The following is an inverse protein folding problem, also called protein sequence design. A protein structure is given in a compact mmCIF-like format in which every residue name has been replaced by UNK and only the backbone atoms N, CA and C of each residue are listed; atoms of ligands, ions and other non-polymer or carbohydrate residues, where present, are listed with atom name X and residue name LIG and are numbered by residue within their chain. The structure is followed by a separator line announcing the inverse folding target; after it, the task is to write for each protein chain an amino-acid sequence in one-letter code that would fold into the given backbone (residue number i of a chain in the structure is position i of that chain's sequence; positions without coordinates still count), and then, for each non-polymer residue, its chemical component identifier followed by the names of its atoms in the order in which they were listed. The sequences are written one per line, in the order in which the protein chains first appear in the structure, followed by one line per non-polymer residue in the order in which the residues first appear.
data_IF_479416937594
#
_entry.id   IF_479416937594
#
_cell.length_a   1.000
_cell.length_b   1.000
_cell.length_c   1.000
_cell.angle_alpha   90.00
_cell.angle_beta   90.00
_cell.angle_gamma   90.00
#
_symmetry.space_group_name_H-M   'P 1'
#
loop_
_entity.id
_entity.type
_entity.pdbx_description
1 polymer ?
#
# COMPACT_ATOMS: atom_id res chain seq x y z
N UNK A 1 18.09 27.80 6.57
CA UNK A 1 17.37 26.37 6.12
C UNK A 1 18.37 25.45 6.54
N UNK A 2 17.80 24.09 7.72
CA UNK A 2 18.50 23.10 8.30
C UNK A 2 18.38 22.34 7.16
N UNK A 3 19.72 21.88 6.86
CA UNK A 3 20.07 20.95 5.54
C UNK A 3 20.02 19.39 6.20
N UNK A 4 18.65 18.29 5.70
CA UNK A 4 18.37 17.81 6.29
C UNK A 4 19.36 16.72 6.01
N UNK A 5 19.41 15.68 6.65
CA UNK A 5 20.36 14.61 6.58
C UNK A 5 19.73 12.96 5.92
N UNK A 6 20.11 11.85 6.03
CA UNK A 6 19.65 10.70 5.75
C UNK A 6 19.39 10.10 7.29
N UNK A 7 20.12 10.43 7.76
CA UNK A 7 20.03 10.07 9.44
C UNK A 7 18.40 10.77 9.64
N UNK A 8 18.12 11.87 9.02
CA UNK A 8 16.34 12.56 9.22
C UNK A 8 15.39 11.76 8.99
N UNK A 9 15.67 11.33 7.84
CA UNK A 9 15.01 10.21 7.15
C UNK A 9 14.54 8.95 7.94
N UNK A 10 15.35 8.32 8.41
CA UNK A 10 15.39 6.97 8.89
C UNK A 10 14.84 7.48 9.97
N UNK A 11 15.10 8.77 10.93
CA UNK A 11 14.16 8.36 11.81
C UNK A 11 12.81 9.31 11.57
N UNK A 12 12.24 9.68 10.94
CA UNK A 12 11.24 9.34 10.23
C UNK A 12 10.39 8.94 9.68
N UNK A 13 11.36 7.49 9.14
CA UNK A 13 10.60 6.70 8.75
C UNK A 13 9.85 5.83 10.13
N UNK A 14 11.22 5.43 11.03
CA UNK A 14 10.89 4.68 12.22
C UNK A 14 9.68 5.43 12.71
N UNK A 15 9.38 6.79 12.88
CA UNK A 15 8.79 7.21 13.61
C UNK A 15 6.85 7.39 13.07
N UNK A 16 7.06 6.58 11.72
CA UNK A 16 5.28 6.47 11.05
C UNK A 16 5.65 5.07 10.42
N UNK A 17 5.56 4.32 11.37
CA UNK A 17 6.27 2.76 11.35
C UNK A 17 6.64 2.17 9.56
N UNK A 18 7.53 2.70 9.07
CA UNK A 18 8.56 2.58 7.70
C UNK A 18 9.90 2.33 7.94
N UNK A 19 10.37 1.65 6.95
CA UNK A 19 12.02 1.58 6.82
C UNK A 19 12.91 2.66 6.03
N UNK A 20 13.69 2.99 6.12
CA UNK A 20 14.50 3.99 5.12
C UNK A 20 15.10 3.27 4.20
N UNK A 21 15.14 3.11 2.96
CA UNK A 21 16.09 1.87 2.36
C UNK A 21 16.56 2.57 1.90
N UNK A 22 17.08 3.84 1.63
CA UNK A 22 18.10 4.90 0.97
C UNK A 22 19.41 5.14 1.39
N UNK A 23 20.60 4.91 1.43
CA UNK A 23 21.97 4.85 1.50
C UNK A 23 22.44 6.42 0.99
N UNK A 24 21.67 7.08 0.42
CA UNK A 24 22.03 8.49 -0.76
C UNK A 24 21.19 9.55 -0.52
N UNK A 25 21.79 10.60 0.03
CA UNK A 25 20.92 11.84 0.31
C UNK A 25 19.96 12.68 -0.91
N UNK A 26 20.02 12.40 -2.33
CA UNK A 26 19.71 12.88 -3.49
C UNK A 26 18.16 12.81 -3.38
N UNK A 27 17.73 11.47 -3.13
CA UNK A 27 16.31 11.14 -2.95
C UNK A 27 16.06 9.94 -1.81
N UNK A 28 15.02 9.93 -0.93
CA UNK A 28 15.15 8.95 0.02
C UNK A 28 14.17 7.48 -0.66
N UNK A 29 14.75 6.57 -1.01
CA UNK A 29 13.67 5.34 -0.91
C UNK A 29 13.55 4.96 0.81
N UNK A 30 11.96 5.28 0.42
CA UNK A 30 11.22 5.06 2.13
C UNK A 30 10.30 3.73 1.43
N UNK A 31 10.25 2.79 2.84
CA UNK A 31 9.23 1.43 2.37
C UNK A 31 7.92 2.14 4.16
N UNK A 32 6.92 1.68 3.75
CA UNK A 32 5.78 2.34 4.47
C UNK A 32 5.77 1.12 5.44
N UNK A 33 4.64 1.02 6.04
CA UNK A 33 4.35 -0.66 7.24
C UNK A 33 3.41 -1.32 6.18
N UNK A 34 2.89 -0.87 5.17
CA UNK A 34 2.21 -1.85 3.88
C UNK A 34 3.09 -2.04 3.17
N UNK A 35 4.27 -2.20 3.47
CA UNK A 35 5.47 -2.30 2.21
C UNK A 35 5.66 -1.96 1.15
N UNK A 36 5.22 -0.89 0.94
CA UNK A 36 5.12 0.22 -0.19
C UNK A 36 6.26 0.96 -0.28
N UNK A 37 7.27 0.58 -1.58
CA UNK A 37 8.33 1.05 -1.47
C UNK A 37 8.61 2.43 -2.58
N UNK A 38 8.35 3.78 -1.96
CA UNK A 38 8.70 4.89 -2.82
C UNK A 38 9.68 5.61 -2.58
N UNK A 39 10.06 6.24 -3.64
CA UNK A 39 11.35 7.41 -3.48
C UNK A 39 10.30 8.93 -3.36
N UNK A 40 11.51 9.27 -2.96
CA UNK A 40 10.66 11.10 -2.40
C UNK A 40 11.97 12.02 -1.84
N UNK A 41 11.16 13.14 -1.63
CA UNK A 41 12.42 14.17 -1.61
C UNK A 41 12.08 14.34 0.45
N UNK A 42 12.52 14.34 0.80
CA UNK A 42 12.59 14.95 2.70
C UNK A 42 11.76 15.83 2.77
N UNK A 43 12.02 16.95 1.80
CA UNK A 43 11.82 18.20 2.02
C UNK A 43 10.23 18.46 1.89
N UNK A 44 9.50 17.39 0.87
CA UNK A 44 8.01 16.88 0.49
C UNK A 44 7.49 15.93 2.23
N UNK A 45 8.05 15.01 2.89
CA UNK A 45 7.71 14.71 3.71
C UNK A 45 7.68 15.72 4.67
N UNK A 46 8.59 16.51 4.94
CA UNK A 46 8.14 17.75 5.67
C UNK A 46 7.88 18.68 5.94
N UNK A 47 7.32 19.35 5.10
CA UNK A 47 6.74 20.45 4.62
C UNK A 47 5.27 20.28 3.83
N UNK A 48 4.78 19.14 3.51
CA UNK A 48 3.77 18.71 2.99
C UNK A 48 2.50 17.28 3.40
N UNK A 49 3.30 16.96 4.93
CA UNK A 49 2.55 16.58 5.64
C UNK A 49 2.31 15.07 4.77
N UNK A 50 3.14 14.87 3.81
CA UNK A 50 2.90 13.79 2.50
C UNK A 50 3.87 12.52 3.31
N UNK A 51 3.09 11.28 3.15
CA UNK A 51 4.44 9.98 3.75
C UNK A 51 4.37 9.26 2.44
N UNK A 52 2.89 8.45 2.23
CA UNK A 52 3.17 7.34 1.65
C UNK A 52 2.09 7.93 0.58
N UNK A 53 2.58 8.09 -0.84
CA UNK A 53 1.01 8.40 -2.01
C UNK A 53 0.37 7.08 -1.97
N UNK A 54 0.77 5.76 -1.85
CA UNK A 54 -0.06 4.56 -1.82
C UNK A 54 -0.73 4.66 -0.67
N UNK A 55 -0.61 4.90 0.65
CA UNK A 55 -1.52 5.14 1.64
C UNK A 55 -2.04 6.08 1.51
N UNK A 56 -2.05 6.98 0.78
CA UNK A 56 -2.76 8.13 0.67
C UNK A 56 -3.81 8.28 -0.72
N UNK A 57 -3.57 6.88 -1.25
CA UNK A 57 -4.45 6.56 -2.23
C UNK A 57 -4.26 8.05 -3.18
N UNK A 58 -3.27 8.86 -3.43
CA UNK A 58 -2.57 9.82 -4.53
C UNK A 58 -1.85 9.02 -5.25
N UNK A 59 -1.41 8.34 -5.52
CA UNK A 59 -0.89 7.09 -6.49
C UNK A 59 -1.52 6.60 -7.17
N UNK A 60 -1.30 5.87 -8.59
CA UNK A 60 -2.05 5.11 -9.17
C UNK A 60 -1.32 3.76 -9.32
N UNK A 61 -2.22 3.04 -8.75
CA UNK A 61 -1.94 1.80 -8.49
C UNK A 61 -1.67 0.75 -9.91
N UNK A 62 -0.75 -0.18 -9.44
CA UNK A 62 -0.23 -1.34 -10.49
C UNK A 62 -1.11 -2.41 -10.32
N UNK A 63 -1.12 -3.41 -11.15
CA UNK A 63 -1.64 -4.57 -10.57
C UNK A 63 -0.43 -5.26 -9.87
N UNK A 64 0.69 -5.00 -10.05
CA UNK A 64 1.93 -5.86 -9.21
C UNK A 64 1.52 -5.04 -7.58
N UNK A 65 1.09 -3.83 -7.63
CA UNK A 65 0.61 -3.48 -6.25
C UNK A 65 -0.10 -4.39 -5.53
N UNK A 66 -1.02 -4.42 -6.68
CA UNK A 66 -2.42 -5.10 -5.65
C UNK A 66 -2.00 -6.76 -5.53
N UNK A 67 -0.80 -7.41 -6.28
CA UNK A 67 -0.71 -8.53 -6.09
C UNK A 67 0.29 -8.54 -4.33
N UNK A 68 1.36 -7.66 -4.22
CA UNK A 68 2.17 -7.54 -3.48
C UNK A 68 1.40 -7.21 -2.23
N UNK A 69 0.05 -6.34 -2.33
CA UNK A 69 -0.42 -6.14 -1.27
C UNK A 69 -1.36 -7.29 -0.55
N UNK A 70 -1.97 -8.33 -1.52
CA UNK A 70 -2.70 -9.22 -1.66
C UNK A 70 -1.49 -10.47 -0.63
N UNK A 71 -0.10 -10.49 -1.08
CA UNK A 71 0.79 -11.16 -0.13
C UNK A 71 1.24 -10.77 0.95
N UNK A 72 0.74 -9.37 1.28
CA UNK A 72 1.20 -8.93 2.53
C UNK A 72 0.11 -9.81 3.55
N UNK A 73 -1.66 -9.58 3.20
CA UNK A 73 -2.07 -9.90 4.16
C UNK A 73 -2.36 -12.04 3.67
N UNK A 74 -1.55 -12.04 3.54
CA UNK A 74 -1.14 -13.64 3.13
C UNK A 74 -2.67 -14.71 2.03
N UNK A 75 -2.66 -13.38 1.21
CA UNK A 75 -3.84 -13.44 -0.02
C UNK A 75 -3.09 -13.76 -1.36
N UNK A 76 -4.12 -13.98 -1.81
CA UNK A 76 -3.29 -13.49 -3.82
C UNK A 76 -4.28 -12.57 -4.65
N UNK A 77 -4.32 -11.73 -5.94
CA UNK A 77 -4.54 -10.96 -6.46
C UNK A 77 -4.33 -12.12 -7.70
N UNK A 78 -5.73 -12.79 -8.00
CA UNK A 78 -6.33 -13.36 -9.51
C UNK A 78 -6.43 -12.56 -10.46
N UNK A 79 -6.60 -11.04 -10.50
CA UNK A 79 -6.33 -10.08 -11.46
C UNK A 79 -5.52 -10.31 -12.12
N UNK A 80 -5.53 -10.02 -14.04
CA UNK A 80 -4.03 -9.81 -14.54
C UNK A 80 -3.97 -8.70 -14.88
N UNK A 81 -5.15 -7.51 -14.63
CA UNK A 81 -4.97 -6.45 -15.52
C UNK A 81 -5.67 -5.49 -14.33
N UNK A 82 -5.11 -4.69 -14.38
CA UNK A 82 -5.85 -3.47 -13.40
C UNK A 82 -5.88 -2.18 -14.57
N UNK A 83 -7.41 -1.77 -15.19
CA UNK A 83 -7.18 -0.19 -15.92
C UNK A 83 -7.61 0.87 -15.38
N UNK A 84 -8.22 0.46 -14.14
CA UNK A 84 -8.37 1.74 -13.19
C UNK A 84 -8.53 2.01 -11.70
N UNK A 85 -8.00 2.73 -10.92
CA UNK A 85 -8.57 2.62 -9.14
C UNK A 85 -9.95 2.47 -8.81
N UNK A 86 -10.98 2.36 -9.86
CA UNK A 86 -12.38 1.70 -9.20
C UNK A 86 -12.68 0.31 -9.78
N UNK A 87 -11.59 -0.22 -10.82
CA UNK A 87 -11.81 -1.72 -11.40
C UNK A 87 -11.63 -2.43 -10.49
N UNK A 88 -12.95 -3.22 -10.11
CA UNK A 88 -12.78 -4.65 -9.07
C UNK A 88 -11.52 -5.20 -9.48
N UNK A 89 -10.95 -5.61 -8.47
CA UNK A 89 -9.98 -6.79 -8.76
C UNK A 89 -10.62 -8.02 -8.42
N UNK A 90 -9.84 -9.29 -8.32
CA UNK A 90 -10.22 -10.29 -7.83
C UNK A 90 -9.17 -10.72 -7.00
N UNK A 91 -9.93 -10.89 -5.65
CA UNK A 91 -9.06 -11.91 -4.36
C UNK A 91 -9.31 -12.97 -3.75
N UNK A 92 -8.26 -13.35 -3.35
CA UNK A 92 -8.33 -14.74 -3.24
C UNK A 92 -7.62 -14.62 -1.45
N UNK A 93 -8.29 -15.36 -0.18
CA UNK A 93 -7.46 -14.95 1.00
C UNK A 93 -6.45 -16.81 1.59
N UNK A 94 -6.16 -16.84 2.30
CA UNK A 94 -5.47 -17.79 3.21
C UNK A 94 -6.59 -19.22 2.58
N UNK A 95 -7.86 -18.63 2.94
CA UNK A 95 -8.88 -19.74 3.22
C UNK A 95 -9.59 -20.60 2.09
N UNK A 96 -8.92 -20.00 1.04
CA UNK A 96 -9.44 -19.63 -0.17
C UNK A 96 -10.91 -19.74 -0.23
N UNK A 97 -11.18 -18.00 -0.06
CA UNK A 97 -11.99 -17.20 -0.35
C UNK A 97 -12.16 -16.31 -1.40
N UNK A 98 -12.75 -16.15 -1.82
CA UNK A 98 -12.60 -15.47 -3.16
C UNK A 98 -13.80 -14.15 -3.49
N UNK A 99 -13.40 -13.15 -3.54
CA UNK A 99 -14.12 -12.02 -3.63
C UNK A 99 -13.80 -10.93 -4.88
N UNK A 100 -14.74 -10.39 -5.42
CA UNK A 100 -14.16 -9.13 -5.97
C UNK A 100 -14.49 -7.49 -5.45
N UNK A 101 -12.94 -6.83 -5.13
CA UNK A 101 -13.15 -5.71 -4.57
C UNK A 101 -12.14 -4.24 -4.86
N UNK A 102 -12.64 -3.43 -5.09
CA UNK A 102 -11.35 -2.31 -5.46
C UNK A 102 -10.23 -2.60 -4.58
N UNK A 103 -9.22 -1.99 -5.29
CA UNK A 103 -7.69 -2.01 -4.60
C UNK A 103 -7.86 -1.08 -3.08
N UNK A 104 -8.41 0.26 -3.27
CA UNK A 104 -9.14 0.53 -2.25
C UNK A 104 -9.79 -0.30 -0.93
N UNK A 105 -10.88 -0.46 -1.26
CA UNK A 105 -11.50 -1.58 -0.23
C UNK A 105 -10.81 -2.59 0.07
N UNK A 106 -9.96 -3.31 -0.61
CA UNK A 106 -9.02 -4.35 -0.30
C UNK A 106 -7.56 -3.94 0.60
N UNK A 107 -7.12 -2.86 0.49
CA UNK A 107 -6.32 -2.33 1.59
C UNK A 107 -6.75 -2.02 2.93
N UNK A 108 -7.69 -1.26 2.76
CA UNK A 108 -8.54 -0.84 3.93
C UNK A 108 -9.06 -1.75 5.14
N UNK A 109 -9.00 -2.95 4.43
CA UNK A 109 -9.36 -4.31 5.27
C UNK A 109 -8.24 -5.15 6.32
N UNK A 110 -8.26 -4.75 7.21
CA UNK A 110 -7.27 -4.55 8.50
C UNK A 110 -7.32 -6.63 9.15
N UNK A 111 -6.31 -6.73 8.42
CA UNK A 111 -5.73 -8.18 8.97
C UNK A 111 -6.70 -9.18 9.62
N UNK A 112 -8.05 -9.10 9.63
CA UNK A 112 -9.40 -10.23 9.86
C UNK A 112 -10.84 -10.07 8.76
N UNK A 113 -11.36 -10.52 7.94
CA UNK A 113 -12.39 -10.69 7.48
C UNK A 113 -13.64 -9.97 7.97
N UNK A 114 -13.40 -8.77 8.87
CA UNK A 114 -14.72 -8.73 9.69
C UNK A 114 -14.74 -7.30 9.09
N UNK A 115 -16.33 -7.50 8.16
CA UNK A 115 -16.30 -5.90 7.77
C UNK A 115 -16.39 -5.61 6.38
N UNK A 116 -16.79 -6.61 5.56
CA UNK A 116 -17.74 -6.39 4.75
C UNK A 116 -18.18 -7.65 4.43
N UNK A 117 -19.08 -8.01 5.32
CA UNK A 117 -20.32 -9.39 5.18
C UNK A 117 -21.53 -8.71 4.45
N UNK A 118 -21.16 -7.69 4.08
CA UNK A 118 -22.81 -6.53 3.47
C UNK A 118 -22.47 -6.19 2.33
N UNK A 119 -23.34 -6.92 1.49
CA UNK A 119 -23.42 -6.96 -0.09
C UNK A 119 -22.27 -7.73 -0.68
N UNK A 120 -22.42 -8.91 -1.29
CA UNK A 120 -22.54 -9.49 -2.61
C UNK A 120 -22.33 -11.00 -2.40
N UNK A 121 -23.11 -11.70 -1.99
CA UNK A 121 -22.61 -13.02 -2.26
C UNK A 121 -23.39 -13.75 -3.05
N UNK A 122 -21.91 -14.00 -4.05
CA UNK A 122 -22.32 -15.27 -5.15
C UNK A 122 -21.52 -16.33 -4.59
N UNK A 123 -21.88 -16.73 -3.59
CA UNK A 123 -21.09 -18.43 -3.74
C UNK A 123 -21.41 -18.97 -5.03
N UNK A 124 -20.66 -19.57 -5.66
CA UNK A 124 -20.53 -20.26 -6.90
C UNK A 124 -20.30 -21.48 -6.17
N UNK A 125 -21.76 -22.22 -5.49
CA UNK A 125 -21.31 -23.86 -5.38
C UNK A 125 -22.83 -23.81 -5.69
#
# INVERSE_FOLDING_TARGET
MRKLTINDACAIAGKRGGLCLSTEYVNANMQCANSYEWTTSLNNINNSKTWCSYCANKASHTIEDAKQVAFSKNGECLSKMYDNSFSPLSWRCSERHEWNASFNTYTALDKVGKYVFTMAYKKIF
#
